data_IF_285861961190
#
_entry.id   IF_285861961190
#
_cell.length_a   1.000
_cell.length_b   1.000
_cell.length_c   1.000
_cell.angle_alpha   90.00
_cell.angle_beta   90.00
_cell.angle_gamma   90.00
#
_symmetry.space_group_name_H-M   'P 1'
#
loop_
_entity.id
_entity.type
_entity.pdbx_description
1 polymer ?
#
# COMPACT_ATOMS: atom_id res chain seq x y z
N UNK A 1 -3.07 2.87 -15.55
CA UNK A 1 -1.97 1.04 -15.16
C UNK A 1 -1.08 1.13 -14.90
N UNK A 2 -0.22 1.28 -13.75
CA UNK A 2 1.07 1.40 -13.02
C UNK A 2 2.01 0.97 -14.68
N UNK A 3 2.63 2.06 -14.67
CA UNK A 3 4.03 1.79 -16.12
C UNK A 3 4.87 0.27 -15.59
N UNK A 4 5.11 0.35 -14.34
CA UNK A 4 5.66 -1.13 -13.83
C UNK A 4 5.28 -2.72 -14.32
N UNK A 5 3.69 -2.52 -14.03
CA UNK A 5 3.04 -3.66 -14.78
C UNK A 5 3.49 -4.26 -16.23
N UNK A 6 3.43 -2.58 -16.82
CA UNK A 6 3.86 -3.00 -18.32
C UNK A 6 4.77 -3.61 -18.72
N UNK A 7 5.85 -2.82 -17.87
CA UNK A 7 7.23 -3.87 -17.41
C UNK A 7 7.41 -5.35 -17.51
N UNK A 8 6.66 -5.54 -16.55
CA UNK A 8 6.58 -7.02 -15.83
C UNK A 8 6.04 -7.97 -17.02
N UNK A 9 5.05 -7.27 -17.65
CA UNK A 9 4.43 -8.04 -18.67
C UNK A 9 5.18 -8.05 -20.00
N UNK A 10 6.17 -7.44 -20.52
CA UNK A 10 6.66 -6.95 -21.48
C UNK A 10 7.92 -8.05 -21.41
N UNK A 11 8.36 -8.10 -20.17
CA UNK A 11 9.50 -9.14 -20.09
C UNK A 11 8.99 -10.74 -20.04
N UNK A 12 7.71 -10.77 -19.60
CA UNK A 12 6.58 -12.08 -19.71
C UNK A 12 6.52 -12.24 -21.42
N UNK A 13 6.66 -11.32 -22.11
CA UNK A 13 5.99 -11.48 -23.56
C UNK A 13 7.20 -11.76 -24.31
N UNK A 14 8.46 -10.69 -23.67
CA UNK A 14 9.62 -11.15 -24.22
C UNK A 14 10.21 -12.90 -24.14
N UNK A 15 10.25 -13.56 -23.52
CA UNK A 15 10.09 -14.27 -22.88
C UNK A 15 9.20 -15.66 -24.01
N UNK A 16 8.06 -15.44 -23.86
CA UNK A 16 7.11 -16.37 -24.75
C UNK A 16 7.82 -16.48 -25.91
N UNK A 17 8.19 -15.10 -26.68
CA UNK A 17 7.80 -14.72 -28.34
C UNK A 17 9.34 -15.73 -28.31
N UNK A 18 10.47 -15.49 -27.65
CA UNK A 18 12.50 -15.96 -27.70
C UNK A 18 11.61 -17.44 -27.74
N UNK A 19 11.10 -18.17 -26.82
CA UNK A 19 10.65 -19.50 -26.43
C UNK A 19 9.97 -20.18 -27.98
N UNK A 20 8.64 -19.73 -28.69
CA UNK A 20 8.24 -19.78 -29.33
C UNK A 20 8.87 -20.30 -30.68
N UNK A 21 9.89 -18.62 -31.43
CA UNK A 21 10.51 -18.90 -31.97
C UNK A 21 11.69 -20.31 -31.99
N UNK A 22 12.21 -19.95 -31.32
CA UNK A 22 13.11 -21.56 -30.86
C UNK A 22 12.50 -22.67 -31.01
N UNK A 23 11.11 -22.88 -30.69
CA UNK A 23 10.60 -24.21 -30.88
C UNK A 23 10.35 -24.23 -32.73
N UNK A 24 9.44 -23.20 -33.04
CA UNK A 24 8.91 -23.07 -34.30
C UNK A 24 10.63 -23.51 -35.15
N UNK A 25 11.36 -22.87 -34.95
CA UNK A 25 12.99 -22.86 -35.68
C UNK A 25 13.57 -24.24 -35.46
N UNK A 26 13.79 -24.71 -34.75
CA UNK A 26 13.95 -26.50 -34.28
C UNK A 26 13.13 -27.08 -34.88
N UNK A 27 11.69 -27.20 -35.01
CA UNK A 27 10.86 -27.90 -36.03
C UNK A 27 10.92 -27.66 -37.53
N UNK A 28 11.34 -26.52 -38.05
CA UNK A 28 11.53 -26.03 -39.54
C UNK A 28 12.69 -26.46 -39.32
N UNK A 29 13.99 -27.04 -38.39
CA UNK A 29 15.18 -27.28 -39.36
C UNK A 29 15.37 -28.90 -39.10
N UNK A 30 14.47 -29.38 -38.44
CA UNK A 30 14.34 -31.12 -38.38
C UNK A 30 13.44 -31.12 -39.86
N UNK A 31 12.28 -30.34 -39.91
CA UNK A 31 11.97 -30.47 -41.38
C UNK A 31 12.52 -30.03 -43.08
N UNK A 32 13.62 -29.30 -42.47
CA UNK A 32 14.55 -29.04 -43.67
C UNK A 32 15.59 -29.94 -44.19
N UNK A 33 15.81 -30.53 -43.16
CA UNK A 33 16.89 -32.16 -43.05
C UNK A 33 16.39 -33.59 -43.60
N UNK A 34 14.66 -33.40 -43.23
CA UNK A 34 13.85 -34.77 -43.97
C UNK A 34 13.74 -34.23 -45.37
N UNK A 35 13.76 -32.94 -46.22
CA UNK A 35 13.38 -32.79 -47.45
C UNK A 35 14.73 -32.33 -48.04
N UNK A 36 15.67 -32.55 -47.45
CA UNK A 36 17.09 -31.98 -47.99
C UNK A 36 16.93 -30.41 -48.56
N UNK A 37 16.34 -30.01 -47.88
CA UNK A 37 15.84 -28.09 -48.36
C UNK A 37 17.00 -27.29 -47.65
N UNK A 38 17.62 -26.52 -48.43
CA UNK A 38 18.76 -25.55 -47.95
C UNK A 38 17.77 -24.64 -47.50
N UNK A 39 16.49 -23.94 -48.19
CA UNK A 39 16.31 -22.63 -48.18
C UNK A 39 15.26 -23.02 -46.94
N UNK A 40 14.73 -24.29 -47.21
CA UNK A 40 13.63 -24.11 -45.21
C UNK A 40 14.44 -23.98 -44.27
N UNK A 41 16.25 -24.55 -43.79
CA UNK A 41 17.16 -24.45 -43.16
C UNK A 41 17.21 -23.10 -42.96
N UNK A 42 17.45 -22.23 -44.19
CA UNK A 42 17.90 -20.78 -43.90
C UNK A 42 16.65 -19.58 -43.21
N UNK A 43 15.65 -19.95 -43.80
CA UNK A 43 14.25 -19.63 -42.82
C UNK A 43 14.01 -19.95 -41.17
N UNK A 44 14.48 -21.69 -41.35
CA UNK A 44 14.36 -21.34 -39.96
C UNK A 44 15.51 -20.86 -39.13
N UNK A 45 16.43 -20.44 -39.75
CA UNK A 45 17.76 -20.00 -38.57
C UNK A 45 17.13 -18.16 -38.72
N UNK A 46 16.20 -17.89 -39.83
CA UNK A 46 16.19 -16.56 -39.59
C UNK A 46 14.72 -16.45 -38.44
N UNK A 47 13.34 -16.74 -38.67
CA UNK A 47 12.85 -17.51 -37.45
C UNK A 47 13.30 -16.99 -35.72
N UNK A 48 14.33 -18.07 -35.65
CA UNK A 48 15.30 -18.01 -34.26
C UNK A 48 15.96 -16.76 -34.42
N UNK A 49 16.76 -15.98 -35.27
CA UNK A 49 17.52 -14.72 -34.98
C UNK A 49 16.33 -14.05 -35.27
N UNK A 50 15.16 -13.50 -35.60
CA UNK A 50 14.44 -12.72 -35.28
C UNK A 50 13.92 -12.37 -34.27
N UNK A 51 13.35 -13.70 -33.97
CA UNK A 51 12.94 -14.21 -32.23
C UNK A 51 13.75 -13.11 -31.46
N UNK A 52 15.29 -13.86 -31.29
CA UNK A 52 15.95 -13.42 -30.51
C UNK A 52 16.01 -11.89 -30.60
N UNK A 53 16.18 -11.17 -31.72
CA UNK A 53 16.00 -9.79 -32.08
C UNK A 53 15.04 -9.05 -31.28
N UNK A 54 14.62 -9.71 -31.48
CA UNK A 54 12.50 -8.80 -31.42
C UNK A 54 12.47 -9.04 -29.84
N UNK A 55 12.58 -10.22 -28.77
CA UNK A 55 12.78 -10.74 -27.72
C UNK A 55 13.74 -9.73 -26.59
N UNK A 56 14.95 -9.45 -27.32
CA UNK A 56 16.08 -8.47 -26.26
C UNK A 56 15.34 -6.93 -26.55
N UNK A 57 15.02 -6.68 -27.79
CA UNK A 57 14.31 -5.21 -27.95
C UNK A 57 13.13 -5.02 -26.93
N UNK A 58 12.44 -5.95 -27.10
CA UNK A 58 11.49 -6.09 -25.54
C UNK A 58 11.82 -6.11 -24.13
N UNK A 59 12.83 -7.09 -24.11
CA UNK A 59 13.51 -7.43 -23.12
C UNK A 59 14.01 -6.29 -22.01
N UNK A 60 15.11 -5.79 -23.00
CA UNK A 60 16.09 -4.89 -22.33
C UNK A 60 15.52 -3.44 -21.87
N UNK A 61 14.55 -2.48 -22.47
CA UNK A 61 13.82 -1.16 -22.04
C UNK A 61 12.86 -1.77 -20.95
N UNK A 62 12.27 -2.98 -20.74
CA UNK A 62 11.65 -3.21 -19.71
C UNK A 62 12.12 -3.33 -17.77
N UNK A 63 13.60 -4.25 -18.16
CA UNK A 63 14.07 -4.14 -17.11
C UNK A 63 15.34 -2.66 -16.74
N UNK A 64 15.30 -1.81 -17.59
CA UNK A 64 15.74 -0.42 -17.02
C UNK A 64 14.60 0.12 -16.81
N UNK A 65 13.67 0.07 -17.24
CA UNK A 65 12.26 0.51 -16.67
C UNK A 65 12.54 0.50 -14.89
N UNK A 66 12.19 -1.13 -14.93
CA UNK A 66 12.26 -1.85 -13.61
C UNK A 66 13.37 -0.45 -12.60
N UNK A 67 14.78 -1.06 -13.05
CA UNK A 67 15.63 -0.61 -12.82
C UNK A 67 15.86 1.00 -12.19
N UNK A 68 14.97 1.50 -13.01
CA UNK A 68 14.67 3.09 -12.72
C UNK A 68 14.03 3.22 -11.54
N UNK A 69 13.00 2.59 -11.31
CA UNK A 69 12.19 2.76 -10.36
C UNK A 69 12.56 1.93 -8.96
N UNK A 70 13.88 1.22 -9.33
CA UNK A 70 14.31 0.61 -8.12
C UNK A 70 15.03 1.81 -7.45
N UNK A 71 15.86 2.81 -8.52
CA UNK A 71 16.57 3.67 -7.86
C UNK A 71 16.03 4.89 -7.45
N UNK A 72 14.43 4.77 -7.36
CA UNK A 72 13.79 5.68 -7.14
C UNK A 72 13.64 5.46 -5.69
N UNK A 73 12.64 4.06 -5.56
CA UNK A 73 12.46 3.85 -4.55
C UNK A 73 13.93 4.05 -3.02
N UNK A 74 14.89 3.23 -3.89
CA UNK A 74 16.19 3.27 -3.47
C UNK A 74 16.27 4.53 -2.41
N UNK A 75 16.13 5.90 -3.37
CA UNK A 75 16.77 7.00 -3.24
C UNK A 75 15.79 7.59 -1.24
N UNK A 76 14.92 6.78 -1.39
CA UNK A 76 13.16 7.42 -0.84
C UNK A 76 13.95 6.02 0.62
N UNK A 77 14.96 4.98 0.41
CA UNK A 77 14.83 4.22 1.53
C UNK A 77 13.38 3.23 1.73
N UNK A 78 13.00 3.60 0.72
CA UNK A 78 11.52 1.77 0.28
C UNK A 78 11.85 0.97 -0.55
N UNK A 79 13.20 0.58 -0.53
CA UNK A 79 13.50 -0.58 -1.59
C UNK A 79 12.93 -1.68 -1.08
N UNK A 80 12.36 -2.17 0.05
CA UNK A 80 11.84 -3.62 0.66
C UNK A 80 10.33 -2.83 0.06
N UNK A 81 10.07 -1.67 -0.48
CA UNK A 81 8.48 -1.99 -0.43
C UNK A 81 8.42 -2.10 -1.74
N UNK A 82 9.53 -1.50 -2.62
CA UNK A 82 9.64 -2.20 -4.00
C UNK A 82 9.58 -3.62 -4.66
N UNK A 83 10.36 -4.36 -3.80
CA UNK A 83 10.85 -5.23 -3.50
C UNK A 83 9.76 -6.39 -3.10
N UNK A 84 8.88 -5.77 -2.08
CA UNK A 84 7.83 -6.31 -1.59
C UNK A 84 6.22 -6.22 -3.25
N UNK A 85 6.48 -5.13 -3.28
CA UNK A 85 5.56 -4.97 -4.22
C UNK A 85 5.81 -5.96 -5.92
N UNK A 86 6.85 -5.86 -6.06
CA UNK A 86 7.49 -7.01 -7.32
C UNK A 86 7.47 -8.31 -7.06
N UNK A 87 7.69 -9.13 -6.06
CA UNK A 87 7.69 -10.31 -5.63
C UNK A 87 5.84 -10.86 -5.12
N UNK A 88 5.38 -10.06 -4.98
CA UNK A 88 3.78 -9.96 -4.90
C UNK A 88 3.19 -10.48 -6.49
N UNK A 89 3.76 -9.74 -7.12
CA UNK A 89 3.28 -9.92 -8.61
C UNK A 89 3.81 -11.12 -9.32
N UNK A 90 5.10 -11.22 -8.79
CA UNK A 90 5.56 -12.90 -9.81
C UNK A 90 5.01 -13.61 -9.00
N UNK A 91 4.56 -14.10 -7.35
CA UNK A 91 4.12 -14.90 -6.84
C UNK A 91 2.26 -15.04 -7.60
N UNK A 92 1.89 -14.49 -7.52
CA UNK A 92 0.57 -14.28 -7.96
C UNK A 92 0.56 -14.91 -9.73
N UNK A 93 1.58 -14.13 -10.62
CA UNK A 93 1.80 -14.88 -11.90
C UNK A 93 1.96 -16.81 -11.34
N UNK A 94 2.66 -16.92 -10.77
CA UNK A 94 3.27 -18.45 -10.76
C UNK A 94 2.76 -19.30 -9.93
N UNK A 95 1.90 -18.89 -9.01
CA UNK A 95 0.52 -19.22 -8.14
C UNK A 95 -0.46 -19.86 -8.92
N UNK A 96 -0.88 -18.82 -10.04
CA UNK A 96 -1.92 -18.68 -11.07
C UNK A 96 -1.89 -19.71 -12.10
N UNK A 97 -0.76 -19.65 -12.62
CA UNK A 97 -0.32 -20.26 -13.90
C UNK A 97 0.21 -21.38 -13.51
N UNK A 98 0.59 -21.87 -11.92
CA UNK A 98 0.96 -23.40 -11.99
C UNK A 98 -0.42 -24.00 -11.70
N UNK A 99 -1.56 -23.22 -11.01
CA UNK A 99 -3.34 -23.60 -11.16
C UNK A 99 -3.34 -24.37 -11.92
N UNK A 100 -3.26 -23.52 -13.00
CA UNK A 100 -3.75 -23.51 -14.65
C UNK A 100 -2.88 -24.87 -15.08
N UNK A 101 -1.62 -24.95 -14.94
CA UNK A 101 -0.57 -26.05 -15.31
C UNK A 101 -1.01 -27.84 -15.16
N UNK A 102 -1.70 -27.17 -13.64
CA UNK A 102 -2.17 -28.19 -13.08
C UNK A 102 -3.09 -28.74 -13.46
N UNK A 103 -4.70 -28.05 -13.64
CA UNK A 103 -5.71 -28.28 -14.55
C UNK A 103 -5.33 -29.34 -15.59
N UNK A 104 -4.98 -28.37 -16.43
CA UNK A 104 -5.01 -28.40 -17.87
C UNK A 104 -3.99 -29.69 -18.17
N UNK A 105 -2.97 -30.22 -17.26
CA UNK A 105 -2.18 -31.41 -17.19
C UNK A 105 -3.06 -32.20 -16.58
N UNK A 106 -3.58 -32.14 -15.51
CA UNK A 106 -4.77 -33.17 -15.09
C UNK A 106 -5.79 -33.71 -16.11
N UNK A 107 -6.19 -32.74 -16.85
CA UNK A 107 -7.74 -33.13 -18.06
C UNK A 107 -6.70 -33.77 -18.83
N UNK A 108 -5.34 -33.41 -19.44
CA UNK A 108 -4.38 -34.22 -20.54
C UNK A 108 -4.38 -36.26 -19.97
N UNK A 109 -3.82 -35.87 -18.66
CA UNK A 109 -4.19 -37.69 -17.97
C UNK A 109 -4.87 -38.22 -17.88
N UNK A 110 -6.18 -37.41 -17.61
CA UNK A 110 -7.58 -38.21 -17.54
C UNK A 110 -8.17 -38.98 -19.14
N UNK A 111 -8.34 -37.91 -20.06
CA UNK A 111 -8.32 -37.97 -21.44
C UNK A 111 -7.16 -38.94 -21.81
N UNK A 112 -5.79 -39.32 -21.74
CA UNK A 112 -5.01 -40.35 -21.80
C UNK A 112 -5.61 -41.70 -21.15
N UNK A 113 -6.17 -41.52 -19.85
CA UNK A 113 -6.49 -42.78 -18.76
C UNK A 113 -7.76 -43.26 -19.64
N UNK A 114 -8.96 -42.29 -20.11
CA UNK A 114 -10.35 -42.82 -20.34
C UNK A 114 -9.67 -43.37 -22.35
N UNK A 115 -9.11 -42.79 -23.04
CA UNK A 115 -9.10 -42.99 -24.56
C UNK A 115 -7.53 -43.62 -24.64
N UNK A 116 -7.12 -44.66 -24.37
CA UNK A 116 -5.47 -45.05 -24.04
C UNK A 116 -5.74 -45.72 -25.76
N UNK A 117 -4.34 -44.96 -25.95
CA UNK A 117 -3.31 -45.18 -27.59
C UNK A 117 -3.39 -47.07 -27.34
N UNK A 118 -3.75 -47.77 -29.03
CA UNK A 118 -3.02 -49.00 -28.82
C UNK A 118 -2.02 -49.07 -28.67
N UNK A 119 -1.31 -50.25 -28.49
CA UNK A 119 0.04 -50.40 -27.94
C UNK A 119 0.63 -50.63 -29.59
N UNK A 120 0.14 -50.78 -30.67
CA UNK A 120 0.46 -50.93 -31.88
C UNK A 120 0.77 -49.58 -32.98
N UNK A 121 -0.68 -49.25 -32.80
CA UNK A 121 -0.09 -47.50 -33.28
C UNK A 121 0.34 -46.93 -32.61
N UNK A 122 0.65 -46.73 -31.08
CA UNK A 122 1.95 -46.36 -30.65
C UNK A 122 3.26 -46.60 -31.10
N UNK A 123 3.71 -47.45 -31.69
CA UNK A 123 4.74 -48.31 -32.04
C UNK A 123 4.73 -47.61 -33.44
N UNK A 124 3.90 -47.29 -34.01
CA UNK A 124 3.90 -46.62 -35.78
C UNK A 124 4.09 -45.56 -35.55
N UNK A 125 3.27 -44.81 -34.88
CA UNK A 125 3.95 -43.38 -34.73
C UNK A 125 4.64 -42.63 -33.45
N UNK A 126 5.71 -43.63 -33.11
CA UNK A 126 6.44 -43.09 -32.05
C UNK A 126 7.05 -41.65 -31.99
N UNK A 127 7.09 -41.59 -33.27
CA UNK A 127 8.15 -40.10 -33.54
C UNK A 127 6.93 -39.06 -33.36
N UNK A 128 6.09 -39.33 -34.09
CA UNK A 128 5.17 -38.40 -34.44
C UNK A 128 4.51 -37.81 -32.97
N UNK A 129 3.79 -39.17 -31.97
CA UNK A 129 3.55 -38.71 -30.87
C UNK A 129 4.06 -38.14 -29.91
N UNK A 130 5.46 -38.20 -29.95
CA UNK A 130 6.60 -37.01 -28.96
C UNK A 130 6.81 -35.83 -29.59
N UNK A 131 6.06 -35.57 -30.78
CA UNK A 131 5.80 -34.03 -31.30
C UNK A 131 4.62 -33.81 -30.72
N UNK A 132 3.38 -34.40 -30.66
CA UNK A 132 2.24 -34.04 -30.35
C UNK A 132 2.49 -33.89 -28.92
N UNK A 133 2.78 -34.69 -28.04
CA UNK A 133 3.06 -34.30 -26.39
C UNK A 133 3.86 -33.15 -26.18
N UNK A 134 5.14 -33.02 -26.95
CA UNK A 134 5.61 -31.79 -26.80
C UNK A 134 4.61 -30.36 -27.36
N UNK A 135 3.69 -30.29 -27.94
CA UNK A 135 3.11 -29.48 -28.42
C UNK A 135 1.95 -29.23 -27.52
N UNK A 136 1.20 -30.20 -27.04
CA UNK A 136 0.26 -30.60 -25.87
C UNK A 136 1.10 -29.39 -24.54
N UNK A 137 2.01 -30.04 -24.22
CA UNK A 137 2.97 -29.25 -23.27
C UNK A 137 2.84 -27.69 -23.31
N UNK A 138 3.54 -27.13 -24.29
CA UNK A 138 4.00 -26.07 -24.77
C UNK A 138 2.58 -25.45 -24.80
N UNK A 139 1.78 -25.82 -25.20
CA UNK A 139 -0.06 -25.23 -25.51
C UNK A 139 -0.58 -24.70 -24.03
N UNK A 140 0.14 -25.98 -23.21
CA UNK A 140 -0.47 -25.80 -21.51
C UNK A 140 0.02 -24.64 -20.95
N UNK A 141 1.66 -24.49 -21.18
CA UNK A 141 2.43 -23.43 -20.89
C UNK A 141 1.85 -22.06 -21.13
N UNK A 142 1.93 -22.28 -22.24
CA UNK A 142 1.15 -20.78 -23.20
C UNK A 142 -0.27 -20.54 -22.41
N UNK A 143 -1.71 -21.61 -22.24
CA UNK A 143 -2.42 -20.92 -21.90
C UNK A 143 -2.25 -20.75 -20.54
N UNK A 144 -1.72 -21.35 -19.21
CA UNK A 144 -1.61 -21.45 -18.23
C UNK A 144 -0.99 -19.85 -17.98
N UNK A 145 0.17 -19.56 -18.77
CA UNK A 145 0.71 -17.73 -18.38
C UNK A 145 -0.22 -16.97 -19.06
N UNK A 146 -0.89 -17.33 -19.93
CA UNK A 146 -2.28 -16.32 -20.43
C UNK A 146 -2.89 -15.90 -19.46
N UNK A 147 -3.46 -17.23 -18.63
CA UNK A 147 -4.30 -17.24 -17.16
C UNK A 147 -3.70 -16.57 -16.06
N UNK A 148 -2.19 -16.69 -15.66
CA UNK A 148 -1.58 -16.11 -15.03
C UNK A 148 -1.58 -14.73 -15.24
N UNK A 149 -1.21 -14.32 -15.79
CA UNK A 149 -0.44 -12.62 -16.37
C UNK A 149 -1.62 -11.31 -15.34
N UNK A 150 -2.96 -11.38 -16.00
CA UNK A 150 -4.34 -10.77 -15.20
C UNK A 150 -4.17 -10.53 -13.97
N UNK A 151 -3.26 -11.70 -13.22
CA UNK A 151 -3.62 -11.73 -11.75
C UNK A 151 -2.54 -10.91 -11.48
N UNK A 152 -1.10 -10.37 -12.05
CA UNK A 152 -0.47 -9.41 -11.52
C UNK A 152 -1.01 -8.05 -11.45
N UNK A 153 -2.26 -7.85 -11.71
CA UNK A 153 -3.12 -6.83 -11.74
C UNK A 153 -3.45 -6.56 -10.20
N UNK A 154 -3.84 -7.25 -9.73
CA UNK A 154 -4.74 -7.85 -8.10
C UNK A 154 -3.82 -7.86 -7.53
N UNK A 155 -2.41 -7.39 -7.56
CA UNK A 155 -1.44 -7.26 -6.56
C UNK A 155 -1.49 -6.26 -5.51
N UNK A 156 -2.29 -4.91 -6.02
CA UNK A 156 -2.98 -4.33 -4.84
C UNK A 156 -4.30 -4.64 -4.08
N UNK A 157 -5.64 -5.32 -4.59
CA UNK A 157 -5.76 -5.95 -3.54
C UNK A 157 -5.76 -7.18 -2.86
N UNK A 158 -4.71 -8.03 -3.83
CA UNK A 158 -4.06 -8.99 -2.85
C UNK A 158 -3.38 -8.75 -1.67
N UNK A 159 -2.73 -7.43 -1.55
CA UNK A 159 -2.07 -6.63 -0.81
C UNK A 159 -3.01 -6.03 0.21
N UNK A 160 -3.87 -6.10 -0.02
CA UNK A 160 -4.63 -5.27 0.88
C UNK A 160 -5.69 -6.63 1.77
N UNK A 161 -5.43 -7.80 0.97
CA UNK A 161 -6.55 -8.64 1.74
C UNK A 161 -5.47 -9.27 2.79
N UNK A 162 -4.22 -9.54 2.05
CA UNK A 162 -3.31 -9.98 3.09
C UNK A 162 -3.16 -9.15 4.61
N UNK A 163 -2.57 -8.16 4.34
CA UNK A 163 -2.85 -6.83 5.02
C UNK A 163 -4.03 -6.35 5.78
N UNK A 164 -4.71 -7.24 5.86
CA UNK A 164 -6.27 -6.48 6.45
C UNK A 164 -5.79 -6.88 8.38
N UNK A 165 -5.34 -5.77 8.80
CA UNK A 165 -5.83 -5.26 10.01
C UNK A 165 -7.52 -5.59 10.18
N UNK A 166 -7.83 -5.90 11.03
CA UNK A 166 -9.41 -5.87 11.63
C UNK A 166 -9.59 -4.82 12.26
N UNK A 167 -10.10 -3.59 10.98
CA UNK A 167 -10.43 -2.39 11.51
C UNK A 167 -11.56 -2.19 12.70
N UNK A 168 -11.63 -1.45 13.87
CA UNK A 168 -12.78 -1.76 14.63
C UNK A 168 -12.45 -1.94 15.90
N UNK A 169 -11.22 -2.76 16.48
CA UNK A 169 -10.82 -3.32 17.22
C UNK A 169 -10.75 -2.46 18.58
N UNK A 170 -10.99 -2.38 19.43
CA UNK A 170 -11.20 -0.93 20.24
C UNK A 170 -9.39 -0.77 21.19
N UNK A 171 -8.49 -0.58 20.37
CA UNK A 171 -7.01 -0.95 20.65
C UNK A 171 -6.21 0.10 20.56
N UNK A 172 -5.01 0.28 20.98
CA UNK A 172 -3.91 0.73 20.65
C UNK A 172 -2.58 -0.14 19.99
N UNK A 173 -2.02 -0.02 18.88
CA UNK A 173 -0.98 -0.89 18.67
C UNK A 173 0.51 -0.22 17.72
N UNK A 174 0.96 -0.75 18.16
CA UNK A 174 2.77 -0.45 17.59
C UNK A 174 3.04 -0.88 16.30
N UNK A 175 3.97 -0.34 15.33
CA UNK A 175 3.93 -0.79 13.97
C UNK A 175 5.58 -0.52 14.03
N UNK A 176 6.25 -1.73 14.11
CA UNK A 176 7.30 -1.51 13.34
C UNK A 176 7.41 -1.62 12.21
N UNK A 177 8.12 -0.47 11.44
CA UNK A 177 7.99 -0.02 9.74
C UNK A 177 8.48 -1.03 9.33
N UNK A 178 9.56 -1.54 9.64
CA UNK A 178 10.50 -2.21 8.41
C UNK A 178 9.76 -4.02 8.27
N UNK A 179 9.44 -4.52 9.15
CA UNK A 179 8.98 -5.52 9.37
C UNK A 179 7.56 -5.69 8.87
N UNK A 180 6.72 -4.52 9.43
CA UNK A 180 5.11 -4.31 9.15
C UNK A 180 4.26 -5.22 10.33
N UNK A 181 5.25 -5.60 11.75
CA UNK A 181 5.10 -6.37 12.42
C UNK A 181 4.09 -5.43 13.97
N UNK A 182 2.80 -5.86 14.21
CA UNK A 182 1.42 -4.78 14.42
C UNK A 182 1.79 -5.66 15.94
N UNK A 183 1.84 -4.64 17.14
CA UNK A 183 1.94 -4.98 18.86
C UNK A 183 0.76 -4.67 19.44
N UNK A 184 -0.59 -5.01 19.52
CA UNK A 184 -1.22 -4.37 20.46
C UNK A 184 -0.52 -3.78 21.82
N UNK A 185 -0.56 -2.63 22.10
CA UNK A 185 -0.45 -2.30 23.40
C UNK A 185 -1.33 -2.10 24.43
N UNK A 186 -2.54 -1.72 24.02
CA UNK A 186 -3.95 -1.54 24.96
C UNK A 186 -4.90 -2.35 23.69
N UNK A 187 -6.19 -2.57 25.14
CA UNK A 187 -7.24 -3.35 24.31
C UNK A 187 -8.51 -3.29 25.17
N UNK A 188 -9.51 -2.67 24.86
CA UNK A 188 -10.77 -3.00 25.56
C UNK A 188 -11.20 -1.69 26.09
N UNK A 189 -10.23 -0.53 26.21
CA UNK A 189 -10.60 0.59 27.39
C UNK A 189 -10.84 1.99 26.95
N UNK A 190 -9.91 2.06 25.30
CA UNK A 190 -9.72 3.69 25.16
C UNK A 190 -10.65 4.38 24.19
N UNK A 191 -11.84 3.51 23.12
CA UNK A 191 -12.07 3.61 22.13
C UNK A 191 -10.94 5.36 21.84
N UNK A 192 -9.48 4.83 21.21
CA UNK A 192 -9.19 6.32 20.53
C UNK A 192 -9.45 6.73 19.86
N UNK A 193 -9.31 8.35 19.66
CA UNK A 193 -10.13 8.77 19.17
C UNK A 193 -8.88 10.20 18.17
N UNK A 194 -7.97 10.29 19.10
CA UNK A 194 -6.45 11.23 18.78
C UNK A 194 -5.25 10.27 19.82
N UNK A 195 -4.17 11.00 18.80
CA UNK A 195 -2.76 10.54 19.67
C UNK A 195 -1.61 11.36 19.45
N UNK A 196 -1.76 12.18 21.01
CA UNK A 196 -0.58 12.71 20.92
C UNK A 196 1.58 12.49 21.88
N UNK A 197 2.38 12.87 21.87
CA UNK A 197 3.37 12.30 21.95
C UNK A 197 3.84 13.60 22.81
N UNK A 198 4.33 13.55 24.20
CA UNK A 198 5.38 14.52 24.71
C UNK A 198 7.02 14.60 24.63
N UNK A 199 8.02 14.89 24.56
CA UNK A 199 9.47 15.25 24.49
C UNK A 199 9.70 14.23 24.67
N UNK A 200 9.08 13.04 25.79
CA UNK A 200 10.44 11.93 26.74
C UNK A 200 9.21 10.47 26.12
N UNK A 201 8.83 10.72 24.55
CA UNK A 201 7.79 9.90 23.91
C UNK A 201 6.75 8.86 24.71
N UNK A 202 6.08 9.97 25.39
CA UNK A 202 5.01 9.64 26.54
C UNK A 202 3.88 9.53 25.12
N UNK A 203 3.06 8.24 24.95
CA UNK A 203 1.56 8.29 24.23
C UNK A 203 0.54 8.98 24.96
N UNK A 204 -0.10 10.34 24.18
CA UNK A 204 -1.07 10.61 25.18
C UNK A 204 -2.53 10.49 24.10
N UNK A 205 -3.86 9.69 25.01
CA UNK A 205 -4.91 9.31 23.77
C UNK A 205 -6.31 9.89 24.45
N UNK A 206 -6.75 10.46 23.76
CA UNK A 206 -8.03 10.25 23.72
C UNK A 206 -9.30 9.50 23.96
N UNK A 207 -9.61 9.46 24.55
CA UNK A 207 -11.06 8.58 24.84
C UNK A 207 -12.27 8.34 24.44
N UNK A 208 -13.23 8.05 25.12
CA UNK A 208 -14.78 8.33 24.79
C UNK A 208 -15.13 9.59 26.19
N UNK A 209 -14.53 9.85 27.40
CA UNK A 209 -14.80 10.59 28.14
C UNK A 209 -13.23 10.92 28.89
N UNK A 210 -11.95 10.64 28.83
CA UNK A 210 -10.73 10.84 29.32
C UNK A 210 -9.56 10.80 28.03
N UNK A 211 -8.56 11.26 28.93
CA UNK A 211 -7.39 10.88 28.52
C UNK A 211 -6.14 9.83 28.99
N UNK A 212 -5.53 9.19 28.24
CA UNK A 212 -4.70 8.10 28.95
C UNK A 212 -3.65 8.37 28.77
N UNK A 213 -2.40 8.04 29.45
CA UNK A 213 -1.03 7.95 28.95
C UNK A 213 -0.30 6.96 29.16
N UNK A 214 0.43 6.63 28.32
CA UNK A 214 0.90 5.78 28.03
C UNK A 214 2.57 6.09 27.90
N UNK A 215 3.47 5.67 28.78
CA UNK A 215 5.09 5.91 29.19
C UNK A 215 5.75 4.43 28.43
N UNK A 216 6.58 4.35 27.22
CA UNK A 216 6.71 3.17 26.85
C UNK A 216 7.99 1.99 27.11
N UNK A 217 8.88 2.89 28.25
CA UNK A 217 9.71 2.27 28.97
C UNK A 217 9.04 1.47 29.64
N UNK A 218 8.19 1.93 30.60
CA UNK A 218 7.44 1.44 31.98
C UNK A 218 6.43 0.46 31.53
N UNK A 219 6.03 0.88 30.12
CA UNK A 219 4.73 -0.18 29.80
C UNK A 219 3.32 0.05 30.72
N UNK A 220 3.44 1.15 31.32
CA UNK A 220 2.27 1.82 32.59
C UNK A 220 1.06 2.70 31.71
N UNK A 221 0.00 2.23 31.55
CA UNK A 221 -0.93 3.50 31.08
C UNK A 221 -1.70 4.02 32.66
N UNK A 222 -1.77 5.25 32.58
CA UNK A 222 -2.11 6.05 33.83
C UNK A 222 -3.45 7.22 32.71
N UNK A 223 -4.51 7.35 33.94
CA UNK A 223 -5.50 8.46 33.33
C UNK A 223 -4.73 9.92 33.74
N UNK A 224 -4.67 10.63 32.42
CA UNK A 224 -4.52 12.24 33.03
C UNK A 224 -5.64 13.10 33.27
N UNK A 225 -6.85 12.84 32.61
CA UNK A 225 -7.74 13.49 32.49
C UNK A 225 -9.58 12.53 32.55
N UNK A 226 -10.01 13.24 33.00
CA UNK A 226 -11.53 12.41 33.09
C UNK A 226 -12.77 13.03 32.97
N UNK A 227 -13.92 13.22 32.78
CA UNK A 227 -15.14 13.95 32.58
C UNK A 227 -14.84 15.50 31.24
N UNK A 228 -14.35 14.18 30.39
CA UNK A 228 -14.31 15.34 28.87
C UNK A 228 -15.49 15.10 27.99
N UNK A 229 -15.77 16.19 27.58
CA UNK A 229 -16.99 16.09 26.29
C UNK A 229 -17.11 15.63 24.89
N UNK A 230 -16.64 14.17 24.73
CA UNK A 230 -16.30 14.22 23.54
C UNK A 230 -15.00 14.39 23.36
N UNK A 231 -13.76 14.03 23.91
CA UNK A 231 -12.09 14.89 23.14
C UNK A 231 -12.05 13.83 22.35
N UNK A 232 -11.58 14.26 21.10
CA UNK A 232 -10.50 14.42 20.17
C UNK A 232 -9.32 14.68 19.54
N UNK A 233 -8.91 15.94 18.93
CA UNK A 233 -7.59 16.02 18.77
C UNK A 233 -6.79 15.91 20.04
N UNK A 234 -5.46 15.96 19.82
CA UNK A 234 -4.69 16.44 20.92
C UNK A 234 -3.49 17.16 20.41
N UNK A 235 -2.87 18.19 21.08
CA UNK A 235 -1.72 18.98 20.60
C UNK A 235 -0.87 19.31 21.77
N UNK A 236 0.60 19.07 21.78
CA UNK A 236 1.55 19.42 22.55
C UNK A 236 2.43 20.58 22.44
N UNK A 237 2.09 21.31 23.42
CA UNK A 237 3.29 21.97 23.57
C UNK A 237 4.17 21.79 24.11
N UNK A 238 5.35 21.36 23.54
CA UNK A 238 6.58 20.70 24.47
C UNK A 238 7.36 21.64 25.17
N UNK A 239 7.05 23.19 25.05
CA UNK A 239 7.77 24.14 25.88
C UNK A 239 7.34 24.70 27.03
N UNK A 240 5.98 24.45 27.59
CA UNK A 240 5.65 24.50 28.58
C UNK A 240 5.20 23.77 29.29
N UNK A 241 5.16 22.10 28.46
CA UNK A 241 4.38 20.86 28.58
C UNK A 241 3.39 21.24 28.88
N UNK A 242 2.24 21.68 27.66
CA UNK A 242 0.98 21.50 28.11
C UNK A 242 -0.08 20.53 27.06
N UNK A 243 -0.74 20.16 27.30
CA UNK A 243 -1.73 19.32 26.55
C UNK A 243 -2.95 19.92 26.58
N UNK A 244 -3.21 20.38 24.72
CA UNK A 244 -4.97 21.02 24.30
C UNK A 244 -5.25 19.93 23.83
N UNK A 245 -6.74 19.41 24.57
CA UNK A 245 -7.90 18.93 23.74
C UNK A 245 -8.82 19.52 23.28
N UNK A 246 -8.98 18.97 21.75
CA UNK A 246 -10.60 19.38 21.67
C UNK A 246 -11.61 18.40 22.00
N UNK A 247 -12.70 19.05 22.45
CA UNK A 247 -13.81 18.63 23.01
C UNK A 247 -14.75 19.15 21.97
N UNK A 248 -15.32 17.68 21.22
CA UNK A 248 -16.03 18.06 20.03
C UNK A 248 -17.33 18.00 20.18
N UNK A 249 -17.89 17.67 21.51
CA UNK A 249 -19.39 17.97 21.62
C UNK A 249 -19.79 18.98 22.58
N UNK A 250 -19.01 19.62 23.09
CA UNK A 250 -19.28 21.46 23.41
C UNK A 250 -18.88 21.91 22.38
N UNK A 251 -17.89 21.91 21.64
CA UNK A 251 -17.11 22.87 21.09
C UNK A 251 -15.97 23.78 21.68
N UNK A 252 -14.85 23.23 22.89
CA UNK A 252 -14.54 23.83 23.48
C UNK A 252 -12.85 23.52 23.48
N UNK A 253 -11.70 23.86 23.96
CA UNK A 253 -10.65 23.31 23.95
C UNK A 253 -10.28 23.37 25.59
N UNK A 254 -9.61 22.31 26.37
CA UNK A 254 -9.53 21.85 27.84
C UNK A 254 -7.93 21.95 27.61
N UNK A 255 -7.22 22.63 29.00
CA UNK A 255 -5.30 23.27 29.00
C UNK A 255 -5.29 21.52 30.04
N UNK A 256 -4.74 20.93 29.72
CA UNK A 256 -3.82 20.28 30.80
C UNK A 256 -2.62 20.33 30.95
N UNK A 257 -1.77 21.16 31.80
CA UNK A 257 -0.57 20.88 32.20
C UNK A 257 0.18 20.13 32.89
N UNK A 258 0.76 19.19 32.23
CA UNK A 258 1.19 17.70 32.43
C UNK A 258 2.97 17.96 33.56
N UNK A 259 2.95 19.23 33.83
CA UNK A 259 4.54 19.67 34.11
C UNK A 259 4.33 19.70 35.74
N UNK A 260 3.09 19.71 36.01
CA UNK A 260 2.44 19.91 37.67
C UNK A 260 2.14 18.51 37.94
N UNK A 261 3.08 18.22 39.36
CA UNK A 261 2.24 17.38 40.40
C UNK A 261 1.35 17.78 41.22
N UNK A 262 0.02 17.84 41.62
CA UNK A 262 -0.53 16.64 40.31
C UNK A 262 -0.88 17.43 39.29
N UNK A 263 -0.86 16.72 38.42
CA UNK A 263 -1.83 17.56 36.76
C UNK A 263 -2.84 18.10 37.24
N UNK A 264 -3.01 19.31 36.61
CA UNK A 264 -3.46 20.68 36.78
C UNK A 264 -4.43 20.50 35.55
N UNK A 265 -6.12 19.83 35.34
CA UNK A 265 -6.92 20.53 34.07
C UNK A 265 -7.16 21.99 34.15
N UNK A 266 -7.58 22.45 33.11
CA UNK A 266 -8.53 23.66 32.87
C UNK A 266 -9.37 23.80 31.77
N UNK A 267 -10.52 23.54 31.96
CA UNK A 267 -11.29 23.23 31.14
C UNK A 267 -11.75 24.69 30.19
N UNK A 268 -12.01 24.86 29.20
CA UNK A 268 -13.01 25.89 28.48
C UNK A 268 -11.90 26.39 28.07
N UNK A 269 -11.11 26.51 28.18
CA UNK A 269 -10.06 27.75 27.61
C UNK A 269 -10.30 28.38 26.44
N UNK A 270 -10.65 27.55 25.48
CA UNK A 270 -11.45 28.17 23.98
C UNK A 270 -12.94 27.97 24.24
N UNK A 271 -13.49 28.52 23.67
CA UNK A 271 -14.70 28.61 23.37
C UNK A 271 -15.13 28.58 22.08
N UNK A 272 -16.42 28.26 21.48
CA UNK A 272 -17.33 28.85 20.04
C UNK A 272 -16.55 27.94 19.03
N UNK A 273 -15.99 27.22 19.50
CA UNK A 273 -16.11 26.04 17.88
C UNK A 273 -16.63 25.24 17.56
N UNK A 274 -16.92 25.03 16.01
CA UNK A 274 -17.60 24.17 15.09
C UNK A 274 -16.96 22.63 14.83
N UNK A 275 -17.93 22.33 16.19
CA UNK A 275 -17.59 20.68 16.32
C UNK A 275 -16.38 20.64 15.61
N UNK A 276 -14.76 20.85 16.86
CA UNK A 276 -13.68 20.68 16.86
C UNK A 276 -12.92 19.16 16.67
N UNK A 277 -12.19 18.83 15.31
CA UNK A 277 -12.40 17.56 15.38
C UNK A 277 -10.62 16.92 15.60
N UNK A 278 -10.00 18.15 15.37
CA UNK A 278 -8.17 17.86 15.32
C UNK A 278 -7.83 19.23 15.92
N UNK A 279 -6.51 19.55 16.49
CA UNK A 279 -6.01 20.34 16.87
C UNK A 279 -4.80 20.27 16.72
N UNK A 280 -3.61 21.65 16.19
CA UNK A 280 -2.15 21.34 16.10
C UNK A 280 -1.59 22.74 16.57
N UNK A 281 -0.46 22.65 17.65
CA UNK A 281 0.03 23.59 17.92
C UNK A 281 1.11 24.08 17.22
N UNK A 282 1.21 25.10 17.01
CA UNK A 282 2.72 25.79 16.22
C UNK A 282 2.98 27.01 16.97
N UNK A 283 4.10 27.53 16.90
CA UNK A 283 4.93 28.67 17.30
C UNK A 283 4.17 29.54 18.37
N UNK A 284 3.24 29.06 19.76
CA UNK A 284 2.43 29.65 20.61
C UNK A 284 1.26 29.79 20.20
N UNK A 285 0.90 29.33 18.86
CA UNK A 285 -0.55 29.23 18.47
C UNK A 285 -1.52 27.67 17.76
N UNK A 286 -2.51 27.67 18.43
CA UNK A 286 -3.54 26.81 17.81
C UNK A 286 -4.07 26.54 16.80
N UNK A 287 -4.01 25.33 15.74
CA UNK A 287 -4.55 25.13 14.74
C UNK A 287 -5.71 24.34 14.86
N UNK A 288 -7.07 24.57 14.50
CA UNK A 288 -8.21 23.82 14.84
C UNK A 288 -9.16 23.38 13.34
N UNK A 289 -9.51 21.89 13.25
CA UNK A 289 -10.12 21.69 12.27
C UNK A 289 -11.84 21.66 12.71
N UNK A 290 -12.39 22.44 12.18
CA UNK A 290 -13.81 22.80 12.63
C UNK A 290 -14.71 21.69 11.60
N UNK A 291 -15.03 20.55 11.82
CA UNK A 291 -15.47 19.53 10.73
C UNK A 291 -17.42 20.68 10.09
N UNK A 292 -18.00 20.77 11.08
CA UNK A 292 -18.96 20.87 10.78
C UNK A 292 -19.07 22.32 10.09
N UNK A 293 -18.31 23.84 10.20
CA UNK A 293 -18.02 25.01 9.59
C UNK A 293 -17.22 24.22 8.27
N UNK A 294 -16.35 23.68 8.32
CA UNK A 294 -15.80 23.56 7.09
C UNK A 294 -14.22 25.17 7.53
N UNK A 295 -14.16 24.50 8.29
CA UNK A 295 -13.08 25.82 8.84
C UNK A 295 -11.71 25.50 9.25
N UNK A 296 -10.96 25.80 8.94
CA UNK A 296 -9.64 26.04 9.89
C UNK A 296 -9.81 27.39 10.81
N UNK A 297 -9.71 27.32 12.41
CA UNK A 297 -9.69 28.16 13.35
C UNK A 297 -8.04 28.13 13.41
N UNK A 298 -7.63 29.76 13.91
CA UNK A 298 -6.11 29.74 14.33
C UNK A 298 -6.75 30.64 15.68
N UNK A 299 -5.58 30.61 16.83
CA UNK A 299 -5.70 31.09 18.29
C UNK A 299 -4.38 31.60 18.39
N UNK A 300 -4.06 32.47 18.55
CA UNK A 300 -2.96 32.51 18.43
C UNK A 300 -2.46 33.53 19.71
N UNK A 301 -3.33 33.99 20.40
CA UNK A 301 -3.40 34.28 22.03
C UNK A 301 -4.04 33.53 22.40
N UNK A 302 -3.25 32.20 23.30
CA UNK A 302 -4.15 31.76 24.50
C UNK A 302 -4.70 31.89 25.74
N UNK A 303 -3.95 33.25 25.44
CA UNK A 303 -4.25 33.61 27.31
C UNK A 303 -5.98 34.40 26.99
N UNK A 304 -6.14 35.14 25.91
CA UNK A 304 -7.00 35.93 25.50
C UNK A 304 -8.02 34.89 24.89
N UNK A 305 -8.16 34.22 23.94
CA UNK A 305 -8.97 32.91 23.73
C UNK A 305 -9.47 33.37 22.30
N UNK A 306 -8.84 34.46 21.35
CA UNK A 306 -9.35 35.03 20.19
C UNK A 306 -9.06 34.19 19.65
N UNK A 307 -10.46 33.75 18.59
CA UNK A 307 -10.30 32.32 17.61
C UNK A 307 -11.02 33.41 16.51
N UNK A 308 -9.97 32.94 15.36
CA UNK A 308 -9.69 33.45 13.80
C UNK A 308 -10.34 32.78 13.17
N UNK A 309 -10.83 32.42 11.74
CA UNK A 309 -10.80 31.70 10.48
C UNK A 309 -9.24 31.80 9.72
N UNK A 310 -8.80 31.05 9.96
CA UNK A 310 -7.57 31.10 8.77
C UNK A 310 -7.95 30.34 7.58
N UNK A 311 -8.78 28.95 7.60
CA UNK A 311 -9.04 29.31 5.98
C UNK A 311 -10.67 28.41 5.87
N UNK A 312 -11.28 28.58 4.66
CA UNK A 312 -12.82 28.36 5.01
C UNK A 312 -12.73 27.70 3.22
N UNK A 313 -14.07 27.00 3.30
CA UNK A 313 -14.68 26.21 2.44
C UNK A 313 -13.97 25.00 2.35
N UNK A 314 -13.48 23.96 3.38
CA UNK A 314 -13.21 22.69 3.18
C UNK A 314 -14.70 22.18 3.40
N UNK A 315 -14.07 20.31 2.91
CA UNK A 315 -14.72 19.82 2.65
C UNK A 315 -15.07 18.81 4.34
N UNK A 316 -15.30 19.11 5.46
CA UNK A 316 -15.35 18.84 6.41
C UNK A 316 -14.03 17.76 7.01
N UNK A 317 -13.43 18.90 7.02
CA UNK A 317 -11.76 19.02 7.73
C UNK A 317 -11.98 18.32 9.44
N UNK A 318 -10.98 16.89 8.98
CA UNK A 318 -11.44 15.95 10.06
C UNK A 318 -9.92 15.80 10.84
N UNK A 319 -8.79 16.33 9.95
CA UNK A 319 -7.54 16.35 10.53
C UNK A 319 -6.70 17.23 10.01
N UNK A 320 -5.82 17.55 11.08
CA UNK A 320 -4.52 18.16 10.50
C UNK A 320 -3.09 18.10 10.79
N UNK A 321 -2.31 18.69 10.52
CA UNK A 321 -0.75 17.83 10.48
C UNK A 321 0.01 19.40 10.17
N UNK A 322 1.46 19.45 10.58
CA UNK A 322 2.38 20.66 9.92
C UNK A 322 3.41 19.31 9.36
N UNK A 323 3.42 20.12 8.67
CA UNK A 323 4.92 19.45 8.20
C UNK A 323 6.50 20.26 9.05
N UNK A 324 7.95 19.32 8.45
CA UNK A 324 8.92 20.44 8.95
C UNK A 324 8.82 22.03 8.47
N UNK A 325 8.81 22.11 7.18
CA UNK A 325 9.00 23.40 6.63
C UNK A 325 7.48 24.34 7.37
N UNK A 326 6.44 23.99 8.20
CA UNK A 326 5.64 24.93 8.21
C UNK A 326 4.19 24.93 7.94
N UNK A 327 4.17 23.81 6.66
CA UNK A 327 3.02 23.83 5.60
C UNK A 327 2.08 23.14 6.67
N UNK A 328 1.08 23.85 6.51
CA UNK A 328 -0.66 22.85 7.15
C UNK A 328 -1.10 22.13 6.40
N UNK A 329 -1.37 20.72 6.68
CA UNK A 329 -1.93 19.73 5.79
C UNK A 329 -3.51 20.08 6.70
N UNK A 330 -4.11 19.41 5.49
CA UNK A 330 -5.78 19.07 5.88
C UNK A 330 -6.16 17.46 5.36
N UNK A 331 -7.02 16.85 6.13
CA UNK A 331 -7.47 15.73 5.25
C UNK A 331 -8.63 15.98 5.62
N UNK A 332 -9.57 15.98 4.42
CA UNK A 332 -10.91 16.43 3.98
C UNK A 332 -11.65 14.94 3.82
N UNK A 333 -13.04 14.10 4.52
CA UNK A 333 -12.94 13.01 4.51
C UNK A 333 -14.39 12.92 3.99
N UNK A 334 -14.89 14.25 3.24
CA UNK A 334 -16.24 14.15 2.40
C UNK A 334 -15.77 14.27 0.94
N UNK A 335 -15.15 15.04 0.52
CA UNK A 335 -13.92 15.05 -0.74
C UNK A 335 -13.27 13.85 -0.80
N UNK A 336 -12.41 13.09 0.27
CA UNK A 336 -11.28 12.55 0.46
C UNK A 336 -9.63 12.87 -0.35
N UNK A 337 -9.62 14.32 -0.34
CA UNK A 337 -8.70 14.73 -0.19
C UNK A 337 -7.54 15.43 0.53
N UNK A 338 -6.34 15.46 0.61
CA UNK A 338 -5.77 16.39 1.20
C UNK A 338 -5.28 17.79 1.00
N UNK A 339 -5.44 18.77 1.10
CA UNK A 339 -5.30 20.15 1.25
C UNK A 339 -3.96 20.64 2.20
N UNK A 340 -3.36 21.55 0.98
CA UNK A 340 -1.83 21.95 1.90
C UNK A 340 -2.71 24.04 2.21
N UNK A 341 -2.54 24.38 3.17
CA UNK A 341 -3.09 25.67 3.81
C UNK A 341 -2.16 26.35 3.40
N UNK A 342 -1.67 27.60 3.53
CA UNK A 342 -0.77 28.31 4.02
C UNK A 342 -1.38 29.10 5.30
N UNK A 343 -0.45 29.13 6.21
CA UNK A 343 -1.15 29.97 7.79
C UNK A 343 -0.16 31.19 7.70
N UNK A 344 -0.05 32.12 6.37
CA UNK A 344 0.23 33.29 6.60
C UNK A 344 -1.38 34.09 6.09
N UNK A 345 -1.70 33.20 4.76
CA UNK A 345 -2.78 33.90 3.75
C UNK A 345 -4.10 33.06 4.23
N UNK A 346 -3.85 32.23 4.48
CA UNK A 346 -4.92 30.97 4.83
C UNK A 346 -5.42 30.54 3.41
N UNK A 347 -5.29 30.98 2.45
CA UNK A 347 -4.89 30.20 1.10
C UNK A 347 -5.25 28.40 0.89
#
# INVERSE_FOLDING_TARGET
MSSSVLAVAQILASFFIIVACIIIGILMIKHSIRIQSRSQRIKAYFVIIGGVVFSTGLFWPAIAHLYTEYLWFQHLNYESVFLKILFTRWQLFLGFAGIAVGFLGLNLLIANALCPVSREFRRWTRRRNIMVNLSAVVIILILSSAMGVPMMWLWEEYLLYRNQVTVGENEISTVEIDSGDITAIMTGQARPRGLAFDENDNLYVSGSDKVFTFNPDTKIFATVASELSGPRGLAFDYTNGILYIVESDTGEITEINISTDPVTVVPDVIKGLSRPMSVAYRDGALYVAEADSGEISKISDLRTGGVTTLARGLSRPMSIAFDQSGDLYVAETESGEISKVDVETGE
#
